data_IF_502326645155
#
_entry.id   IF_502326645155
#
_cell.length_a   1.000
_cell.length_b   1.000
_cell.length_c   1.000
_cell.angle_alpha   90.00
_cell.angle_beta   90.00
_cell.angle_gamma   90.00
#
_symmetry.space_group_name_H-M   'P 1'
#
loop_
_entity.id
_entity.type
_entity.pdbx_description
1 polymer ?
#
# COMPACT_ATOMS: atom_id res chain seq x y z
N UNK A 1 21.43 9.65 0.87
CA UNK A 1 20.23 8.64 0.63
C UNK A 1 19.03 8.29 1.07
N UNK A 2 18.31 9.47 0.28
CA UNK A 2 17.34 9.88 0.02
C UNK A 2 16.48 8.39 -0.40
N UNK A 3 15.91 7.26 0.71
CA UNK A 3 14.92 6.61 0.06
C UNK A 3 13.73 6.90 -0.44
N UNK A 4 13.84 6.49 -1.90
CA UNK A 4 13.18 7.46 -3.07
C UNK A 4 11.35 7.54 -2.56
N UNK A 5 11.40 8.72 -2.60
CA UNK A 5 10.42 9.68 -2.99
C UNK A 5 9.21 8.42 -3.64
N UNK A 6 9.74 8.48 -4.68
CA UNK A 6 8.69 7.61 -6.12
C UNK A 6 8.59 5.98 -5.51
N UNK A 7 8.98 5.37 -4.62
CA UNK A 7 8.45 4.13 -3.62
C UNK A 7 7.44 4.32 -2.71
N UNK A 8 7.58 5.32 -1.77
CA UNK A 8 6.37 6.01 -1.30
C UNK A 8 5.06 6.27 -2.31
N UNK A 9 5.27 7.14 -3.28
CA UNK A 9 4.25 7.50 -4.28
C UNK A 9 3.47 6.12 -4.82
N UNK A 10 4.61 5.02 -5.00
CA UNK A 10 3.62 3.87 -5.59
C UNK A 10 3.05 3.05 -4.59
N UNK A 11 3.77 2.80 -3.37
CA UNK A 11 2.84 2.35 -1.96
C UNK A 11 1.30 2.98 -1.99
N UNK A 12 1.75 4.28 -2.01
CA UNK A 12 -0.01 4.98 -1.45
C UNK A 12 -0.58 4.80 -2.14
N UNK A 13 -0.62 4.74 -3.84
CA UNK A 13 -1.11 4.84 -4.98
C UNK A 13 -1.45 3.22 -5.12
N UNK A 14 -0.91 2.59 -5.12
CA UNK A 14 -1.56 0.86 -4.80
C UNK A 14 -2.48 0.74 -3.62
N UNK A 15 -2.16 1.65 -2.44
CA UNK A 15 -3.30 1.14 -1.49
C UNK A 15 -4.80 1.75 -1.79
N UNK A 16 -4.41 3.30 -2.25
CA UNK A 16 -5.53 4.38 -2.95
C UNK A 16 -6.63 3.06 -3.76
N UNK A 17 -5.77 2.78 -5.06
CA UNK A 17 -6.66 2.05 -5.69
C UNK A 17 -6.94 0.53 -5.17
N UNK A 18 -6.41 0.10 -4.84
CA UNK A 18 -7.38 -1.24 -3.53
C UNK A 18 -8.13 -0.80 -2.87
N UNK A 19 -8.20 0.13 -1.87
CA UNK A 19 -8.98 0.16 -0.56
C UNK A 19 -9.52 1.60 -0.80
N UNK A 20 -9.47 2.05 -1.92
CA UNK A 20 -10.05 3.75 -2.15
C UNK A 20 -10.04 4.49 -0.93
N UNK A 21 -9.29 4.35 -0.36
CA UNK A 21 -8.81 5.49 0.69
C UNK A 21 -8.48 6.97 0.57
N UNK A 22 -8.57 7.64 1.09
CA UNK A 22 -8.15 9.33 0.61
C UNK A 22 -7.15 9.41 0.78
N UNK A 23 -6.35 9.96 -0.11
CA UNK A 23 -4.92 10.57 0.41
C UNK A 23 -4.55 10.51 1.59
N UNK A 24 -5.33 11.60 2.53
CA UNK A 24 -5.03 12.06 3.70
C UNK A 24 -4.63 11.18 4.75
N UNK A 25 -6.01 10.04 4.28
CA UNK A 25 -6.05 9.04 5.43
C UNK A 25 -5.01 8.26 5.08
N UNK A 26 -4.11 7.79 4.15
CA UNK A 26 -3.06 6.91 3.54
C UNK A 26 -1.77 8.10 4.37
N UNK A 27 -1.55 8.83 4.66
CA UNK A 27 -0.45 9.62 4.97
C UNK A 27 -1.01 10.05 6.07
N UNK A 28 -2.01 9.90 7.19
CA UNK A 28 -2.21 10.29 8.17
C UNK A 28 -1.38 8.77 9.27
N UNK A 29 -1.42 7.84 8.64
CA UNK A 29 -1.30 6.33 8.51
C UNK A 29 0.28 6.42 9.29
N UNK A 30 0.79 5.53 10.32
CA UNK A 30 1.76 5.78 10.89
C UNK A 30 2.71 4.37 9.67
N UNK A 31 4.10 5.23 9.54
CA UNK A 31 5.42 4.48 8.64
C UNK A 31 5.03 2.75 8.68
N UNK A 32 4.84 2.51 10.30
CA UNK A 32 4.63 0.95 10.52
C UNK A 32 3.44 0.53 9.99
N UNK A 33 1.91 0.91 10.23
CA UNK A 33 0.89 0.61 9.64
C UNK A 33 1.02 0.86 7.95
N UNK A 34 1.40 1.18 7.67
CA UNK A 34 1.46 1.73 5.90
C UNK A 34 2.38 0.30 5.26
N UNK A 35 3.31 -0.09 6.34
CA UNK A 35 4.43 -1.19 5.39
C UNK A 35 3.26 -2.51 5.77
N UNK A 36 2.31 -2.88 6.97
CA UNK A 36 1.86 -3.89 7.24
C UNK A 36 0.25 -4.05 6.69
N UNK A 37 -0.06 -2.96 6.46
CA UNK A 37 -1.17 -2.69 5.27
C UNK A 37 -1.16 -2.99 3.91
N UNK A 38 0.35 -2.65 2.73
CA UNK A 38 1.02 -3.02 1.83
C UNK A 38 1.18 -4.65 1.60
N UNK A 39 1.62 -5.01 2.69
CA UNK A 39 2.05 -6.67 2.93
C UNK A 39 0.52 -7.60 2.98
N UNK A 40 -0.20 -7.04 3.84
CA UNK A 40 -1.36 -7.77 3.90
C UNK A 40 -1.92 -7.89 2.34
N UNK A 41 -2.10 -6.59 1.68
CA UNK A 41 -2.59 -6.01 0.17
C UNK A 41 -1.97 -7.27 -0.82
N UNK A 42 -0.20 -7.81 -0.29
CA UNK A 42 0.11 -8.07 -1.49
C UNK A 42 -0.29 -9.81 -1.18
N UNK A 43 -0.15 -10.57 -0.10
CA UNK A 43 -0.71 -11.52 0.51
C UNK A 43 -2.01 -12.10 -0.15
N UNK A 44 -3.05 -10.67 -0.34
CA UNK A 44 -4.40 -11.21 -0.69
C UNK A 44 -4.31 -11.00 -2.29
N UNK A 45 -3.77 -10.14 -2.92
CA UNK A 45 -3.62 -10.07 -4.49
C UNK A 45 -3.14 -11.36 -4.79
N UNK A 46 -1.77 -11.71 -4.68
CA UNK A 46 -1.20 -13.26 -4.80
C UNK A 46 -2.15 -14.83 -4.20
N UNK A 47 -3.07 -14.14 -3.40
CA UNK A 47 -4.06 -15.62 -2.99
C UNK A 47 -4.91 -15.45 -4.38
N UNK A 48 -5.66 -14.61 -4.63
CA UNK A 48 -6.63 -14.36 -5.84
C UNK A 48 -6.52 -14.45 -6.87
N UNK A 49 -4.79 -14.05 -7.24
CA UNK A 49 -4.69 -14.76 -9.08
C UNK A 49 -3.88 -16.06 -8.60
N UNK A 50 -3.63 -16.93 -7.70
CA UNK A 50 -3.87 -18.43 -7.42
C UNK A 50 -4.96 -19.45 -7.83
N UNK A 51 -6.26 -18.50 -6.96
CA UNK A 51 -7.91 -19.31 -7.44
C UNK A 51 -8.52 -18.69 -8.56
N UNK A 52 -7.82 -18.10 -9.30
CA UNK A 52 -8.36 -17.44 -10.90
C UNK A 52 -7.68 -18.67 -11.38
#
# INVERSE_FOLDING_TARGET
MTYATDRLQEEIAYVAYHFHWSLEAILDLEHHDRRQYTEQIASFVTRAEAEG
#
